data_IF_047948594216
#
_entry.id   IF_047948594216
#
_cell.length_a   1.000
_cell.length_b   1.000
_cell.length_c   1.000
_cell.angle_alpha   90.00
_cell.angle_beta   90.00
_cell.angle_gamma   90.00
#
_symmetry.space_group_name_H-M   'P 1'
#
loop_
_entity.id
_entity.type
_entity.pdbx_description
1 polymer ?
#
# COMPACT_ATOMS: atom_id res chain seq x y z
N UNK A 1 -24.85 5.11 -12.97
CA UNK A 1 -23.37 4.96 -13.20
C UNK A 1 -22.55 5.68 -12.31
N UNK A 2 -22.77 7.06 -12.78
CA UNK A 2 -21.57 7.82 -11.66
C UNK A 2 -22.03 8.51 -9.96
N UNK A 3 -23.09 8.07 -9.58
CA UNK A 3 -23.57 8.01 -8.56
C UNK A 3 -22.73 7.13 -7.32
N UNK A 4 -22.79 5.99 -7.91
CA UNK A 4 -22.09 4.73 -7.07
C UNK A 4 -20.67 5.21 -6.72
N UNK A 5 -20.01 5.56 -7.62
CA UNK A 5 -18.68 5.55 -7.43
C UNK A 5 -18.45 6.52 -6.34
N UNK A 6 -19.22 8.23 -6.45
CA UNK A 6 -18.83 8.86 -5.58
C UNK A 6 -19.41 8.84 -3.82
N UNK A 7 -20.85 7.30 -3.94
CA UNK A 7 -21.30 7.30 -2.93
C UNK A 7 -19.63 6.26 -2.24
N UNK A 8 -19.35 5.51 -2.96
CA UNK A 8 -18.23 4.69 -2.36
C UNK A 8 -17.41 5.53 -1.97
N UNK A 9 -16.51 6.52 -2.63
CA UNK A 9 -15.83 7.09 -2.09
C UNK A 9 -15.50 7.90 -0.72
N UNK A 10 -16.95 8.65 -0.47
CA UNK A 10 -17.36 9.11 0.34
C UNK A 10 -17.16 8.54 1.67
N UNK A 11 -18.43 7.00 1.43
CA UNK A 11 -17.81 5.84 2.63
C UNK A 11 -16.93 5.83 2.66
N UNK A 12 -15.46 5.76 1.96
CA UNK A 12 -14.19 4.90 2.14
C UNK A 12 -13.50 6.41 2.97
N UNK A 13 -13.73 7.13 2.65
CA UNK A 13 -13.42 8.74 3.36
C UNK A 13 -13.93 8.64 4.51
N UNK A 14 -15.36 8.43 5.33
CA UNK A 14 -15.30 8.46 6.21
C UNK A 14 -15.30 7.12 7.18
N UNK A 15 -15.10 5.88 6.48
CA UNK A 15 -14.55 4.64 7.27
C UNK A 15 -13.04 5.06 7.43
N UNK A 16 -12.17 5.91 6.49
CA UNK A 16 -10.76 6.13 6.84
C UNK A 16 -10.55 7.24 7.61
N UNK A 17 -11.89 8.12 8.20
CA UNK A 17 -11.55 9.25 8.97
C UNK A 17 -12.12 8.32 10.25
N UNK A 18 -12.61 7.54 10.34
CA UNK A 18 -13.44 6.80 11.62
C UNK A 18 -12.06 6.18 12.80
N UNK A 19 -12.92 5.95 14.32
CA UNK A 19 -11.75 5.71 15.19
C UNK A 19 -11.64 4.21 15.10
N UNK A 20 -12.85 3.21 14.82
CA UNK A 20 -12.33 1.93 14.31
C UNK A 20 -10.56 2.04 13.78
N UNK A 21 -10.50 2.47 12.12
CA UNK A 21 -9.57 2.58 11.50
C UNK A 21 -8.58 2.99 12.02
N UNK A 22 -8.59 4.34 12.51
CA UNK A 22 -7.56 4.97 12.73
C UNK A 22 -6.65 4.24 14.32
N UNK A 23 -7.61 3.60 15.51
CA UNK A 23 -7.04 2.87 15.97
C UNK A 23 -6.33 1.68 15.52
N UNK A 24 -6.93 0.90 14.82
CA UNK A 24 -6.45 -0.21 13.88
C UNK A 24 -4.91 -0.18 13.19
N UNK A 25 -4.86 1.16 12.12
CA UNK A 25 -3.91 1.84 11.57
C UNK A 25 -2.82 2.05 12.74
N UNK A 26 -3.16 2.40 13.88
CA UNK A 26 -1.93 2.43 14.87
C UNK A 26 -1.68 1.47 15.57
N UNK A 27 -2.13 0.89 15.93
CA UNK A 27 -2.24 -0.56 16.32
C UNK A 27 -0.70 -1.61 15.42
N UNK A 28 -1.47 -1.69 14.13
CA UNK A 28 -1.05 -1.80 13.14
C UNK A 28 0.21 -1.23 12.71
N UNK A 29 0.66 -0.17 12.73
CA UNK A 29 1.47 0.67 12.49
C UNK A 29 2.77 0.47 13.34
N UNK A 30 2.56 0.67 14.67
CA UNK A 30 3.48 -0.23 16.17
C UNK A 30 3.83 -1.27 16.36
N UNK A 31 3.18 -2.00 16.02
CA UNK A 31 3.10 -3.32 15.81
C UNK A 31 4.25 -3.94 14.91
N UNK A 32 3.79 -3.65 13.75
CA UNK A 32 4.72 -4.15 12.38
C UNK A 32 5.60 -3.45 12.03
N UNK A 33 5.44 -2.15 12.11
CA UNK A 33 6.50 -1.06 11.46
C UNK A 33 6.67 -0.49 9.91
N UNK A 34 5.22 -1.10 9.46
CA UNK A 34 4.96 -0.67 8.22
C UNK A 34 3.59 0.01 8.53
N UNK A 35 3.32 0.86 6.81
CA UNK A 35 2.46 2.23 6.77
C UNK A 35 1.29 1.17 6.22
N UNK A 36 -0.17 1.66 6.61
CA UNK A 36 -1.74 1.32 5.99
C UNK A 36 -2.03 2.34 5.97
N UNK A 37 -3.27 2.03 4.61
CA UNK A 37 -4.12 3.13 4.01
C UNK A 37 -5.09 2.43 3.78
N UNK A 38 -6.08 3.04 3.64
CA UNK A 38 -7.68 2.77 3.29
C UNK A 38 -7.79 3.45 2.06
N UNK A 39 -8.16 3.40 0.99
CA UNK A 39 -8.54 4.10 0.02
C UNK A 39 -9.18 3.65 -1.20
N UNK A 40 -9.88 4.60 -1.98
CA UNK A 40 -10.99 4.43 -2.75
C UNK A 40 -10.68 3.41 -3.82
N UNK A 41 -11.72 2.92 -4.73
CA UNK A 41 -10.91 2.21 -6.04
C UNK A 41 -9.90 3.15 -6.96
N UNK A 42 -10.33 4.64 -7.06
CA UNK A 42 -9.73 5.69 -8.23
C UNK A 42 -8.39 5.96 -7.36
N UNK A 43 -6.64 5.71 -8.13
CA UNK A 43 -5.78 6.01 -7.60
C UNK A 43 -5.18 7.20 -8.52
N UNK A 44 -4.97 8.65 -7.80
CA UNK A 44 -4.85 9.35 -8.44
C UNK A 44 -3.07 10.29 -7.78
N UNK A 45 -2.78 9.35 -6.87
CA UNK A 45 -1.30 10.01 -5.96
C UNK A 45 -1.06 8.36 -5.15
N UNK A 46 0.06 8.77 -4.84
CA UNK A 46 0.76 7.76 -4.08
C UNK A 46 0.79 7.31 -2.75
N UNK A 47 -0.04 5.97 -2.60
CA UNK A 47 -0.98 5.55 -1.65
C UNK A 47 -0.54 6.02 -0.02
N UNK A 48 1.07 5.40 -0.21
CA UNK A 48 1.37 5.46 1.17
C UNK A 48 1.94 6.99 1.75
N UNK A 49 2.10 8.12 1.01
CA UNK A 49 3.12 9.15 0.82
C UNK A 49 2.56 9.79 2.22
N UNK A 50 3.70 10.09 2.85
CA UNK A 50 2.83 11.20 3.97
C UNK A 50 2.57 9.94 5.30
N UNK A 51 2.46 8.62 4.95
CA UNK A 51 1.90 7.78 6.33
C UNK A 51 2.49 7.26 7.41
N UNK A 52 2.49 6.99 8.26
CA UNK A 52 3.68 6.56 9.43
C UNK A 52 3.96 5.50 8.66
N UNK A 53 5.50 5.18 9.00
CA UNK A 53 6.33 4.45 8.78
C UNK A 53 5.92 4.15 7.24
N UNK A 54 5.98 5.05 6.20
CA UNK A 54 6.22 5.20 5.34
C UNK A 54 7.69 4.87 4.60
N UNK A 55 8.14 3.91 4.01
CA UNK A 55 9.73 3.57 3.46
C UNK A 55 10.53 4.97 2.90
N UNK A 56 11.93 5.16 3.89
CA UNK A 56 12.20 6.38 3.28
C UNK A 56 12.97 6.48 1.77
N UNK A 57 13.13 4.97 1.40
CA UNK A 57 13.31 5.11 0.12
C UNK A 57 11.85 5.54 -0.87
N UNK A 58 10.99 4.68 -0.72
CA UNK A 58 9.91 5.11 -1.35
C UNK A 58 9.32 6.57 -1.05
N UNK A 59 9.72 7.24 0.41
CA UNK A 59 9.64 8.56 0.04
C UNK A 59 10.39 9.51 -0.84
N UNK A 60 12.03 9.02 -0.95
CA UNK A 60 12.35 9.43 -1.97
C UNK A 60 11.97 9.54 -3.20
N UNK A 61 11.83 8.60 -3.66
CA UNK A 61 10.93 8.19 -4.65
C UNK A 61 10.18 9.09 -4.94
N UNK A 62 8.76 9.31 -4.17
CA UNK A 62 7.88 10.33 -4.02
C UNK A 62 8.45 11.48 -4.25
N UNK A 63 9.15 12.21 -3.77
CA UNK A 63 9.84 13.68 -3.76
C UNK A 63 10.21 13.96 -4.94
N UNK A 64 11.17 12.91 -5.14
CA UNK A 64 11.71 12.92 -6.59
C UNK A 64 11.10 12.81 -7.98
N UNK A 65 9.94 12.34 -7.78
CA UNK A 65 8.87 12.68 -8.88
C UNK A 65 7.81 11.94 -8.83
N UNK A 66 6.51 13.40 -8.52
CA UNK A 66 5.34 12.99 -7.43
C UNK A 66 4.38 11.47 -8.33
N UNK A 67 4.77 11.33 -9.33
CA UNK A 67 4.35 10.12 -10.02
C UNK A 67 5.40 9.57 -10.72
N UNK A 68 6.11 8.95 -9.86
CA UNK A 68 7.02 7.61 -10.50
C UNK A 68 6.53 6.76 -11.08
N UNK A 69 6.37 6.71 -12.37
CA UNK A 69 5.80 5.63 -13.59
C UNK A 69 5.79 4.12 -12.97
N UNK A 70 7.32 3.75 -12.42
CA UNK A 70 6.89 2.38 -11.93
C UNK A 70 6.06 2.31 -10.38
N UNK A 71 6.30 2.96 -9.20
CA UNK A 71 5.22 3.24 -8.62
C UNK A 71 3.67 3.26 -8.24
N UNK A 72 3.09 4.00 -9.79
CA UNK A 72 1.91 3.65 -10.12
C UNK A 72 1.74 2.36 -10.80
N UNK A 73 3.00 1.61 -12.01
CA UNK A 73 2.40 0.21 -12.43
C UNK A 73 2.27 -0.63 -11.43
N UNK A 74 2.76 -0.43 -9.90
CA UNK A 74 2.88 -1.21 -9.29
C UNK A 74 1.50 -1.06 -8.52
N UNK A 75 0.72 0.07 -8.34
CA UNK A 75 -0.35 0.23 -7.76
C UNK A 75 -1.04 -0.36 -8.53
N UNK A 76 -1.36 -0.04 -9.83
CA UNK A 76 -2.37 -0.61 -10.91
C UNK A 76 -2.30 -2.12 -10.49
N UNK A 77 -0.54 -2.76 -10.79
CA UNK A 77 -1.02 -4.44 -10.65
C UNK A 77 -1.00 -4.88 -9.66
N UNK A 78 -1.23 -4.00 -8.35
CA UNK A 78 -1.86 -4.49 -7.07
C UNK A 78 -3.42 -4.71 -7.30
N UNK A 79 -4.20 -3.68 -7.82
CA UNK A 79 -5.34 -3.48 -7.57
C UNK A 79 -6.03 -4.67 -9.20
N UNK A 80 -5.31 -4.82 -9.79
CA UNK A 80 -5.68 -5.88 -10.90
C UNK A 80 -5.53 -7.29 -10.13
N UNK A 81 -4.47 -7.55 -10.05
CA UNK A 81 -4.53 -8.65 -8.73
C UNK A 81 -5.56 -8.75 -8.24
N UNK A 82 -6.36 -8.19 -7.48
CA UNK A 82 -7.17 -8.20 -6.41
C UNK A 82 -8.56 -8.56 -7.18
N UNK A 83 -8.69 -8.68 -8.73
CA UNK A 83 -10.13 -9.03 -9.11
C UNK A 83 -10.66 -10.19 -8.70
N UNK A 84 -10.16 -11.12 -8.19
CA UNK A 84 -11.22 -12.59 -7.90
C UNK A 84 -11.15 -12.18 -5.72
N UNK A 85 -11.31 -10.83 -5.75
CA UNK A 85 -11.78 -10.68 -4.53
C UNK A 85 -10.71 -11.31 -3.58
N UNK A 86 -9.68 -11.20 -3.61
CA UNK A 86 -8.05 -12.23 -2.75
C UNK A 86 -7.07 -10.64 -2.62
N UNK A 87 -6.40 -10.70 -1.49
CA UNK A 87 -5.48 -9.65 -1.02
C UNK A 87 -4.41 -10.73 -2.55
N UNK A 88 -3.34 -9.15 -2.95
CA UNK A 88 -2.79 -9.20 -3.74
C UNK A 88 -1.14 -8.65 -3.46
N UNK A 89 -0.12 -9.24 -3.87
CA UNK A 89 0.90 -9.00 -3.31
C UNK A 89 2.11 -8.58 -4.41
N UNK A 90 2.22 -7.55 -4.58
CA UNK A 90 3.44 -7.77 -5.66
C UNK A 90 4.53 -6.61 -5.45
N UNK A 91 5.68 -7.00 -6.02
CA UNK A 91 7.04 -6.87 -5.64
C UNK A 91 7.78 -5.60 -6.75
N UNK A 92 7.96 -4.47 -6.29
CA UNK A 92 8.37 -3.45 -7.54
C UNK A 92 9.93 -3.56 -8.33
N UNK A 93 10.23 -2.68 -8.27
CA UNK A 93 11.47 -2.80 -9.01
C UNK A 93 12.57 -2.60 -8.05
N UNK A 94 12.45 -1.88 -7.15
CA UNK A 94 13.36 -1.76 -6.03
C UNK A 94 13.42 -3.39 -5.05
N UNK A 95 12.76 -4.23 -5.08
CA UNK A 95 12.81 -5.72 -4.32
C UNK A 95 11.80 -5.25 -3.19
N UNK A 96 11.11 -4.63 -2.94
CA UNK A 96 10.02 -3.94 -2.08
C UNK A 96 8.67 -4.38 -2.35
N UNK A 97 8.32 -5.25 -1.61
CA UNK A 97 6.93 -6.08 -1.97
C UNK A 97 5.46 -4.46 -1.12
N UNK A 98 4.85 -5.22 -1.68
CA UNK A 98 3.77 -3.91 -1.28
C UNK A 98 2.34 -5.03 -1.48
N UNK A 99 1.27 -4.49 -1.02
CA UNK A 99 -0.21 -6.03 -0.48
C UNK A 99 -1.27 -4.92 -1.02
N UNK A 100 -2.27 -4.88 -2.00
CA UNK A 100 -3.66 -4.73 -1.59
C UNK A 100 -4.81 -5.87 -1.10
N UNK A 101 -5.23 -5.42 -0.20
CA UNK A 101 -6.68 -6.31 0.26
C UNK A 101 -7.77 -5.60 -0.16
N UNK A 102 -8.56 -5.70 -1.00
CA UNK A 102 -10.21 -5.90 -0.77
C UNK A 102 -11.12 -5.39 -0.45
N UNK A 103 -11.74 -4.59 0.15
CA UNK A 103 -12.58 -4.32 1.15
C UNK A 103 -14.35 -4.00 0.45
N UNK A 104 -14.52 -4.96 0.68
CA UNK A 104 -16.37 -4.73 -0.10
C UNK A 104 -17.54 -4.37 0.60
N UNK A 105 -18.72 -4.40 -0.01
CA UNK A 105 -19.77 -3.92 -0.05
C UNK A 105 -20.84 -5.17 -0.68
N UNK A 106 -21.35 -5.97 0.23
CA UNK A 106 -22.04 -6.92 -0.92
C UNK A 106 -21.12 -7.68 -1.89
N UNK A 107 -21.02 -7.64 -3.14
CA UNK A 107 -20.35 -8.30 -4.23
C UNK A 107 -19.44 -7.09 -4.27
N UNK A 108 -19.82 -5.57 -4.22
CA UNK A 108 -18.61 -4.87 -4.78
C UNK A 108 -17.58 -4.51 -4.12
N UNK A 109 -16.33 -4.18 -4.73
CA UNK A 109 -15.50 -4.01 -3.87
C UNK A 109 -15.36 -2.06 -4.08
N UNK A 110 -15.56 -1.64 -2.63
CA UNK A 110 -15.66 -0.30 -2.72
C UNK A 110 -14.30 0.61 -2.45
N UNK A 111 -13.15 -0.30 -2.16
CA UNK A 111 -11.43 0.32 -1.91
C UNK A 111 -10.92 -0.68 -1.30
N UNK A 112 -9.88 -0.41 -1.00
CA UNK A 112 -8.01 -0.90 -0.92
C UNK A 112 -8.11 -0.91 0.62
N UNK A 113 -7.62 -1.71 1.10
CA UNK A 113 -6.67 -1.97 2.46
C UNK A 113 -5.10 -2.05 1.79
N UNK A 114 -4.03 -1.18 1.97
CA UNK A 114 -3.03 -1.38 1.19
C UNK A 114 -1.79 -1.48 2.20
N UNK A 115 -0.57 -1.98 2.57
CA UNK A 115 0.39 -2.12 3.23
C UNK A 115 1.54 -2.41 2.26
N UNK A 116 2.67 -2.34 3.30
CA UNK A 116 4.07 -3.17 2.53
C UNK A 116 5.05 -1.95 2.73
N UNK A 117 5.84 -1.72 0.95
CA UNK A 117 7.17 -1.19 1.07
C UNK A 117 8.10 -1.91 1.88
N UNK A 118 8.04 -3.05 1.98
CA UNK A 118 8.81 -4.03 3.24
C UNK A 118 9.38 -4.97 1.66
N UNK A 119 11.12 -5.23 2.39
CA UNK A 119 12.21 -6.44 2.11
C UNK A 119 11.68 -7.71 2.07
N UNK A 120 11.29 -8.86 1.44
CA UNK A 120 11.28 -10.30 2.18
C UNK A 120 12.31 -11.23 2.02
N UNK A 121 13.92 -10.08 1.72
CA UNK A 121 14.91 -10.73 1.67
C UNK A 121 16.41 -9.79 2.04
N UNK A 122 17.20 -9.86 2.66
CA UNK A 122 18.02 -9.43 3.26
C UNK A 122 19.05 -8.17 2.06
N UNK A 123 18.86 -6.63 1.90
CA UNK A 123 19.43 -6.28 1.27
C UNK A 123 21.20 -5.82 0.92
N UNK A 124 21.58 -6.05 -0.07
CA UNK A 124 23.31 -6.53 -1.05
C UNK A 124 23.37 -5.44 -1.67
N UNK A 125 24.67 -4.94 -1.80
CA UNK A 125 25.03 -3.96 -2.79
C UNK A 125 24.63 -4.54 -4.07
N UNK A 126 25.33 -5.52 -4.40
CA UNK A 126 24.75 -6.08 -5.78
C UNK A 126 23.18 -5.98 -5.85
N UNK A 127 22.39 -6.61 -5.09
CA UNK A 127 21.06 -5.41 -5.47
C UNK A 127 20.60 -4.55 -5.32
N UNK A 128 21.06 -3.35 -5.00
CA UNK A 128 21.18 -1.74 -4.86
C UNK A 128 21.81 -1.93 -6.24
N UNK A 129 22.84 -2.40 -6.36
CA UNK A 129 23.42 -1.62 -7.91
C UNK A 129 22.11 -1.88 -9.16
N UNK A 130 21.62 -2.88 -9.35
CA UNK A 130 20.47 -2.72 -9.92
C UNK A 130 19.56 -1.45 -9.81
N UNK A 131 18.86 -1.12 -8.70
CA UNK A 131 18.39 -0.72 -8.07
C UNK A 131 18.61 0.77 -8.76
N UNK A 132 19.88 1.36 -8.41
CA UNK A 132 20.50 2.41 -9.20
C UNK A 132 21.02 2.43 -10.45
N UNK A 133 20.97 1.38 -11.00
CA UNK A 133 20.63 0.91 -12.77
C UNK A 133 19.45 1.57 -12.97
N UNK A 134 18.78 1.10 -12.54
CA UNK A 134 16.97 1.38 -12.70
C UNK A 134 16.81 2.87 -12.90
N UNK A 135 17.47 3.63 -11.92
CA UNK A 135 17.26 4.93 -11.66
C UNK A 135 17.73 6.04 -12.14
N UNK A 136 19.22 5.41 -12.73
CA UNK A 136 19.93 6.08 -13.81
C UNK A 136 19.05 6.08 -15.39
N UNK A 137 19.11 4.82 -15.26
CA UNK A 137 18.44 4.44 -17.20
C UNK A 137 16.51 5.68 -17.10
N UNK A 138 16.13 5.41 -16.05
CA UNK A 138 14.96 6.31 -15.90
C UNK A 138 15.35 8.07 -15.76
N UNK A 139 16.38 8.54 -15.47
CA UNK A 139 17.19 9.66 -15.71
C UNK A 139 16.50 10.43 -14.36
N UNK A 140 16.20 9.96 -13.26
CA UNK A 140 15.62 10.16 -12.10
C UNK A 140 16.65 10.96 -11.34
N UNK A 141 16.52 12.83 -11.26
CA UNK A 141 17.06 13.19 -10.35
C UNK A 141 17.25 12.89 -8.50
N UNK A 142 17.84 11.53 -8.49
CA UNK A 142 17.97 11.33 -7.36
C UNK A 142 19.36 11.22 -6.55
N UNK A 143 20.00 11.47 -5.87
CA UNK A 143 21.32 11.37 -4.57
C UNK A 143 21.46 9.87 -4.76
N UNK A 144 22.48 9.02 -5.58
CA UNK A 144 22.44 7.90 -5.29
C UNK A 144 22.93 6.99 -4.14
N UNK A 145 23.68 8.04 -3.23
CA UNK A 145 24.03 7.67 -2.18
C UNK A 145 22.72 7.81 -0.82
N UNK A 146 22.23 9.22 -1.00
CA UNK A 146 21.29 9.08 -0.04
C UNK A 146 19.61 7.95 -0.67
N UNK A 147 20.12 7.57 -1.77
CA UNK A 147 18.78 6.32 -2.37
C UNK A 147 19.78 5.31 -1.77
N UNK A 148 20.69 5.01 -1.58
CA UNK A 148 21.04 3.70 -1.15
C UNK A 148 21.14 3.29 0.79
N UNK A 149 21.33 4.60 1.16
CA UNK A 149 21.12 4.88 2.76
C UNK A 149 19.63 4.37 3.22
N UNK A 150 18.78 5.31 1.81
CA UNK A 150 17.19 5.45 2.37
C UNK A 150 16.44 3.55 1.90
N UNK A 151 17.18 2.65 1.05
CA UNK A 151 16.99 1.39 0.47
C UNK A 151 17.50 0.44 1.97
N UNK A 152 18.65 0.60 2.36
CA UNK A 152 19.32 0.02 3.12
C UNK A 152 18.59 0.17 4.45
N UNK A 153 17.44 0.94 4.95
CA UNK A 153 16.98 1.44 5.90
C UNK A 153 15.19 1.00 5.55
N UNK A 154 15.16 0.27 4.56
CA UNK A 154 13.69 -0.55 4.70
C UNK A 154 13.41 -1.43 5.72
N UNK A 155 11.96 -1.82 5.84
CA UNK A 155 12.15 -2.96 6.48
C UNK A 155 12.07 -4.16 5.77
N UNK A 156 12.74 -5.57 6.65
CA UNK A 156 12.89 -6.19 6.07
C UNK A 156 12.07 -7.29 6.79
N UNK A 157 11.31 -8.38 6.03
CA UNK A 157 10.55 -9.37 6.72
C UNK A 157 10.72 -10.33 6.49
N UNK A 158 10.33 -11.63 7.34
CA UNK A 158 10.86 -13.14 6.59
C UNK A 158 9.77 -13.28 5.88
N UNK A 159 9.30 -14.11 4.76
CA UNK A 159 8.05 -14.46 4.41
C UNK A 159 6.94 -14.88 5.20
N UNK A 160 7.34 -15.85 6.12
CA UNK A 160 6.61 -16.05 7.02
C UNK A 160 5.48 -14.85 8.09
N UNK A 161 6.62 -13.42 8.60
CA UNK A 161 5.76 -12.33 8.78
C UNK A 161 4.91 -11.55 7.92
N UNK A 162 5.49 -11.46 6.73
CA UNK A 162 4.66 -10.90 5.80
C UNK A 162 3.46 -11.64 5.31
N UNK A 163 3.37 -12.77 5.49
CA UNK A 163 1.95 -13.63 5.26
C UNK A 163 1.15 -13.00 6.36
N UNK A 164 1.94 -13.39 7.58
CA UNK A 164 1.04 -12.92 8.93
C UNK A 164 0.65 -11.53 8.78
N UNK A 165 0.92 -10.46 8.47
CA UNK A 165 0.71 -8.70 7.88
C UNK A 165 -0.63 -9.37 6.99
N UNK A 166 -0.24 -9.92 6.33
CA UNK A 166 -0.93 -9.98 4.83
C UNK A 166 -3.28 -10.39 5.96
N UNK A 167 -2.20 -11.34 6.75
CA UNK A 167 -3.62 -11.61 6.75
C UNK A 167 -4.20 -10.99 8.40
N UNK A 168 -3.38 -10.13 8.82
CA UNK A 168 -4.24 -9.50 10.04
C UNK A 168 -5.08 -8.46 9.14
N UNK A 169 -4.64 -7.49 8.14
CA UNK A 169 -5.16 -6.29 7.29
C UNK A 169 -6.07 -7.06 6.71
N UNK A 170 -5.89 -8.81 5.71
CA UNK A 170 -7.55 -9.49 5.67
C UNK A 170 -8.82 -9.36 6.56
N UNK A 171 -8.02 -9.75 7.79
CA UNK A 171 -9.43 -9.74 8.69
C UNK A 171 -9.76 -8.73 9.18
N UNK A 172 -8.84 -7.14 9.14
CA UNK A 172 -9.22 -6.16 9.04
C UNK A 172 -10.26 -5.64 8.26
N UNK A 173 -9.85 -5.99 6.78
CA UNK A 173 -10.78 -6.09 5.54
C UNK A 173 -12.40 -6.82 5.42
N UNK A 174 -12.53 -7.68 6.04
CA UNK A 174 -13.91 -8.57 6.80
C UNK A 174 -14.60 -7.42 7.53
N UNK A 175 -13.85 -6.99 8.60
CA UNK A 175 -14.29 -6.32 9.51
C UNK A 175 -14.76 -5.24 9.14
N UNK A 176 -14.12 -4.11 8.46
CA UNK A 176 -14.76 -3.07 7.65
C UNK A 176 -16.26 -3.58 6.35
N UNK A 177 -16.06 -4.89 6.44
CA UNK A 177 -16.76 -4.77 4.65
C UNK A 177 -18.23 -5.52 5.82
N UNK A 178 -18.67 -6.13 6.98
CA UNK A 178 -19.56 -5.92 7.52
C UNK A 178 -19.60 -4.64 8.07
N UNK A 179 -18.79 -3.79 8.78
CA UNK A 179 -19.80 -2.55 8.96
C UNK A 179 -20.07 -1.53 8.21
N UNK A 180 -19.49 -1.81 6.66
CA UNK A 180 -20.61 -0.83 5.32
C UNK A 180 -21.17 -1.54 5.04
N UNK A 181 -21.75 -2.98 5.28
CA UNK A 181 -23.00 -3.39 4.89
C UNK A 181 -23.91 -3.46 5.76
N UNK A 182 -23.87 -2.90 7.52
CA UNK A 182 -24.47 -2.68 8.20
C UNK A 182 -25.06 -1.27 8.03
N UNK A 183 -23.92 -0.33 7.15
CA UNK A 183 -24.51 1.22 6.81
C UNK A 183 -25.59 1.38 5.67
N UNK A 184 -25.57 0.52 4.80
CA UNK A 184 -26.17 0.25 3.81
C UNK A 184 -27.74 -0.57 4.38
N UNK A 185 -27.57 -1.22 4.90
CA UNK A 185 -29.53 -1.41 5.40
C UNK A 185 -30.26 -0.43 6.19
N UNK A 186 -29.61 0.28 6.86
CA UNK A 186 -29.84 1.55 7.59
C UNK A 186 -30.36 2.79 6.93
N UNK A 187 -30.14 2.71 5.83
CA UNK A 187 -30.47 3.65 4.36
C UNK A 187 -31.58 3.32 3.78
#
# INVERSE_FOLDING_TARGET
MNTDVRANRELVQRLSNSQIFKDYEKAFNETTGLPLAFRPREVWNLVQAGRRNENPFCQLMAKANKTCAACLETQEALVQGCANGEANTVTCFAGLCDTAVPVKMGQEVIGYLQTGQAGLTEPTPERFSRVARQLIDWGLKVDLKEAEEAWYQSKVLTRQQYESVVRLVSIFAQHLSLLCNQLMIRE
#
